data_IF_037498594550
#
_entry.id   IF_037498594550
#
_cell.length_a   1.000
_cell.length_b   1.000
_cell.length_c   1.000
_cell.angle_alpha   90.00
_cell.angle_beta   90.00
_cell.angle_gamma   90.00
#
_symmetry.space_group_name_H-M   'P 1'
#
loop_
_entity.id
_entity.type
_entity.pdbx_description
1 polymer ?
#
# COMPACT_ATOMS: atom_id res chain seq x y z
N UNK A 1 10.88 1.97 -30.84
CA UNK A 1 9.53 0.78 -30.60
C UNK A 1 9.44 1.72 -28.74
N UNK A 2 9.85 1.83 -27.86
CA UNK A 2 9.17 2.36 -26.88
C UNK A 2 8.29 3.23 -27.25
N UNK A 3 9.07 4.91 -28.41
CA UNK A 3 7.68 6.22 -28.32
C UNK A 3 6.23 5.59 -28.66
N UNK A 4 6.33 4.57 -29.64
CA UNK A 4 5.36 4.22 -30.91
C UNK A 4 3.86 3.66 -29.43
N UNK A 5 4.80 2.53 -28.67
CA UNK A 5 3.96 1.97 -27.41
C UNK A 5 3.16 2.57 -26.64
N UNK A 6 4.15 4.21 -26.14
CA UNK A 6 3.44 5.14 -25.38
C UNK A 6 2.83 6.40 -26.12
N UNK A 7 2.73 6.18 -27.34
CA UNK A 7 1.75 7.47 -28.33
C UNK A 7 0.43 6.20 -28.19
N UNK A 8 0.51 5.11 -28.35
CA UNK A 8 -0.51 3.92 -28.68
C UNK A 8 -1.38 3.38 -27.12
N UNK A 9 -0.63 4.17 -26.30
CA UNK A 9 -1.19 4.01 -24.65
C UNK A 9 -2.26 4.89 -24.28
N UNK A 10 -2.83 4.91 -23.63
CA UNK A 10 -3.41 6.11 -23.19
C UNK A 10 -2.80 6.96 -22.29
N UNK A 11 -3.40 8.32 -22.94
CA UNK A 11 -2.29 9.41 -22.96
C UNK A 11 -2.79 9.68 -20.71
N UNK A 12 -1.98 8.69 -20.13
CA UNK A 12 -2.32 8.95 -18.47
C UNK A 12 -1.14 10.34 -18.18
N UNK A 13 -0.05 10.72 -18.71
CA UNK A 13 -0.02 12.10 -18.23
C UNK A 13 -0.71 12.92 -18.98
N UNK A 14 -0.86 13.14 -19.81
CA UNK A 14 -1.68 14.62 -20.23
C UNK A 14 -3.12 14.75 -19.36
N UNK A 15 -3.64 13.25 -19.06
CA UNK A 15 -4.96 13.28 -18.22
C UNK A 15 -5.31 14.02 -16.90
N UNK A 16 -3.80 13.24 -16.05
CA UNK A 16 -3.56 13.77 -14.85
C UNK A 16 -3.02 14.93 -14.37
N UNK A 17 -2.36 15.29 -15.47
CA UNK A 17 -2.16 16.74 -15.56
C UNK A 17 -3.09 17.71 -15.78
N UNK A 18 -4.52 17.44 -16.49
CA UNK A 18 -5.56 18.24 -16.48
C UNK A 18 -6.75 18.14 -15.31
N UNK A 19 -6.24 17.49 -14.38
CA UNK A 19 -7.14 17.07 -13.25
C UNK A 19 -8.82 17.25 -13.45
N UNK A 20 -9.18 16.70 -14.32
CA UNK A 20 -10.54 16.27 -14.99
C UNK A 20 -11.22 14.85 -14.36
N UNK A 21 -10.23 14.17 -14.93
CA UNK A 21 -11.23 12.52 -14.88
C UNK A 21 -10.93 12.41 -13.72
N UNK A 22 -10.11 11.82 -13.36
CA UNK A 22 -9.92 11.08 -11.80
C UNK A 22 -10.67 11.95 -10.47
N UNK A 23 -10.74 13.81 -10.42
CA UNK A 23 -11.35 14.08 -9.95
C UNK A 23 -12.76 14.35 -9.73
N UNK A 24 -13.31 14.53 -10.95
CA UNK A 24 -14.72 15.23 -11.41
C UNK A 24 -15.42 13.60 -11.48
N UNK A 25 -14.93 12.99 -12.27
CA UNK A 25 -15.61 12.13 -12.89
C UNK A 25 -15.89 10.69 -12.12
N UNK A 26 -16.97 10.52 -11.40
CA UNK A 26 -17.77 9.27 -10.64
C UNK A 26 -18.52 8.60 -12.06
N UNK A 27 -18.38 7.20 -11.82
CA UNK A 27 -19.28 6.51 -12.26
C UNK A 27 -20.59 6.55 -11.63
N UNK A 28 -21.59 7.24 -12.47
CA UNK A 28 -23.05 7.21 -12.47
C UNK A 28 -23.49 6.63 -13.07
N UNK A 29 -24.75 5.69 -13.03
CA UNK A 29 -25.44 4.95 -13.83
C UNK A 29 -25.34 5.14 -15.49
N UNK A 30 -25.34 6.52 -15.66
CA UNK A 30 -25.30 6.72 -17.04
C UNK A 30 -24.14 7.39 -17.70
N UNK A 31 -22.70 7.24 -16.94
CA UNK A 31 -21.95 7.88 -18.07
C UNK A 31 -20.53 7.10 -17.63
N UNK A 32 -19.76 6.66 -18.88
CA UNK A 32 -18.83 5.72 -18.94
C UNK A 32 -17.11 6.22 -18.42
N UNK A 33 -17.57 7.30 -18.69
CA UNK A 33 -16.30 8.61 -18.72
C UNK A 33 -15.59 8.62 -17.76
N UNK A 34 -15.79 8.07 -16.39
CA UNK A 34 -15.00 7.82 -15.11
C UNK A 34 -14.16 6.60 -15.67
N UNK A 35 -12.58 6.82 -14.38
CA UNK A 35 -11.61 5.63 -14.83
C UNK A 35 -12.46 4.48 -14.04
N UNK A 36 -12.10 3.51 -15.02
CA UNK A 36 -12.49 1.72 -14.12
C UNK A 36 -11.41 2.11 -13.12
N UNK A 37 -11.44 1.28 -12.22
CA UNK A 37 -10.83 1.24 -11.03
C UNK A 37 -8.96 0.72 -10.93
N UNK A 38 -9.51 -0.81 -11.67
CA UNK A 38 -8.02 -1.58 -11.95
C UNK A 38 -7.39 -0.86 -12.94
N UNK A 39 -7.95 -0.51 -14.37
CA UNK A 39 -7.16 0.55 -15.01
C UNK A 39 -6.35 1.90 -14.93
N UNK A 40 -7.30 2.33 -12.93
CA UNK A 40 -6.12 3.79 -12.83
C UNK A 40 -5.40 3.33 -12.37
N UNK A 41 -5.35 2.10 -11.13
CA UNK A 41 -4.64 0.93 -10.57
C UNK A 41 -3.11 1.10 -11.72
N UNK A 42 -3.44 0.47 -12.46
CA UNK A 42 -2.48 0.12 -13.36
C UNK A 42 -1.59 0.90 -14.29
N UNK A 43 -2.58 1.63 -15.04
CA UNK A 43 -2.00 3.23 -15.31
C UNK A 43 -1.14 4.19 -14.82
N UNK A 44 -1.53 4.20 -13.37
CA UNK A 44 -1.05 5.61 -12.51
C UNK A 44 0.92 5.12 -12.80
N UNK A 45 1.25 4.12 -12.90
CA UNK A 45 2.77 4.41 -12.71
C UNK A 45 3.13 4.94 -14.18
N UNK A 46 2.44 4.93 -15.74
CA UNK A 46 2.76 5.15 -17.11
C UNK A 46 4.00 6.04 -17.16
N UNK A 47 3.56 7.78 -16.53
CA UNK A 47 4.47 8.76 -16.50
C UNK A 47 5.26 8.44 -16.13
N UNK A 48 5.83 7.64 -15.23
CA UNK A 48 6.93 7.19 -14.08
C UNK A 48 7.45 6.06 -15.12
N UNK A 49 7.28 5.24 -15.54
CA UNK A 49 7.72 4.51 -16.42
C UNK A 49 8.80 5.18 -17.51
N UNK A 50 7.46 6.00 -18.38
CA UNK A 50 8.14 6.92 -19.34
C UNK A 50 9.43 7.82 -18.84
N UNK A 51 9.10 8.18 -17.94
CA UNK A 51 10.08 9.45 -17.24
C UNK A 51 11.80 9.10 -17.06
N UNK A 52 12.31 7.53 -16.75
CA UNK A 52 13.41 6.78 -17.43
C UNK A 52 14.08 7.21 -18.77
N UNK A 53 13.11 7.36 -19.88
CA UNK A 53 13.29 7.18 -21.56
C UNK A 53 13.19 8.87 -21.69
N UNK A 54 12.65 9.82 -21.06
CA UNK A 54 12.09 10.77 -21.31
C UNK A 54 11.80 11.90 -19.97
N UNK A 55 13.23 12.37 -19.86
CA UNK A 55 13.38 12.53 -18.03
C UNK A 55 12.57 14.35 -18.01
N UNK A 56 11.24 14.57 -18.60
CA UNK A 56 10.52 15.81 -18.16
C UNK A 56 9.59 15.86 -17.07
N UNK A 57 10.07 16.63 -16.42
CA UNK A 57 9.30 16.84 -15.12
C UNK A 57 7.83 16.61 -15.11
N UNK A 58 7.08 16.89 -16.04
CA UNK A 58 5.43 17.16 -15.91
C UNK A 58 5.12 15.42 -16.00
N UNK A 59 5.95 14.45 -16.04
CA UNK A 59 6.01 12.87 -15.65
C UNK A 59 5.77 12.84 -14.75
N UNK A 60 6.55 13.25 -13.63
CA UNK A 60 6.35 13.29 -12.51
C UNK A 60 5.58 13.95 -11.44
N UNK A 61 5.06 15.30 -11.91
CA UNK A 61 4.24 16.42 -11.43
C UNK A 61 2.45 15.61 -11.95
N UNK A 62 2.64 14.89 -13.40
CA UNK A 62 1.02 14.48 -13.62
C UNK A 62 1.08 12.99 -12.26
N UNK A 63 1.91 12.24 -11.83
CA UNK A 63 1.82 11.08 -10.67
C UNK A 63 0.63 12.13 -9.73
N UNK A 64 1.90 12.98 -9.17
CA UNK A 64 1.60 14.08 -7.82
C UNK A 64 -0.09 14.44 -7.72
N UNK A 65 -0.45 14.66 -9.03
CA UNK A 65 -1.78 14.97 -9.62
C UNK A 65 -2.42 14.18 -8.44
N UNK A 66 -2.61 13.36 -9.79
CA UNK A 66 -3.30 11.83 -9.58
C UNK A 66 -3.39 11.68 -8.43
N UNK A 67 -2.40 11.35 -7.50
CA UNK A 67 -2.61 11.18 -5.85
C UNK A 67 -3.57 12.07 -4.99
N UNK A 68 -3.27 13.23 -5.50
CA UNK A 68 -3.94 14.49 -4.98
C UNK A 68 -5.40 14.10 -5.21
N UNK A 69 -5.20 13.95 -6.62
CA UNK A 69 -6.95 14.17 -7.02
C UNK A 69 -7.89 12.39 -6.52
N UNK A 70 -7.06 11.70 -6.38
CA UNK A 70 -7.67 10.05 -5.70
C UNK A 70 -8.07 11.01 -4.30
N UNK A 71 -7.10 11.16 -3.40
CA UNK A 71 -7.26 11.77 -1.78
C UNK A 71 -7.88 12.63 -1.70
N UNK A 72 -8.69 13.25 -2.70
CA UNK A 72 -9.21 14.20 -2.55
C UNK A 72 -11.02 14.01 -3.01
N UNK A 73 -10.96 12.94 -4.18
CA UNK A 73 -12.42 12.76 -4.61
C UNK A 73 -12.96 11.32 -4.59
N UNK A 74 -11.64 10.38 -3.79
CA UNK A 74 -11.88 9.12 -3.53
C UNK A 74 -11.49 8.47 -2.72
N UNK A 75 -10.63 8.71 -1.73
CA UNK A 75 -10.11 8.29 -0.85
C UNK A 75 -10.75 7.56 0.12
N UNK A 76 -9.80 6.11 0.51
CA UNK A 76 -10.11 5.38 1.46
C UNK A 76 -9.15 5.16 2.74
N UNK A 77 -9.50 4.83 3.76
CA UNK A 77 -8.74 4.58 4.61
C UNK A 77 -7.58 3.56 4.59
N UNK A 78 -7.69 2.42 4.08
CA UNK A 78 -6.78 1.67 3.98
C UNK A 78 -6.01 2.02 2.71
N UNK A 79 -5.54 2.88 2.18
CA UNK A 79 -4.49 3.75 1.22
C UNK A 79 -4.87 3.68 0.22
N UNK A 80 -6.06 2.99 -0.64
CA UNK A 80 -6.73 2.63 -2.12
C UNK A 80 -7.92 4.05 -2.09
N UNK A 81 -8.74 3.60 -2.90
CA UNK A 81 -9.82 4.82 -3.24
C UNK A 81 -11.28 3.90 -3.54
N UNK A 82 -12.32 4.14 -3.34
CA UNK A 82 -13.48 4.14 -4.10
C UNK A 82 -13.97 3.76 -5.05
N UNK A 83 -13.88 2.38 -5.32
CA UNK A 83 -13.86 2.26 -6.96
C UNK A 83 -14.31 0.66 -7.13
N UNK A 84 -15.57 0.18 -7.27
CA UNK A 84 -16.58 -0.99 -7.75
C UNK A 84 -16.48 -1.50 -9.09
N UNK A 85 -15.63 -1.15 -10.38
CA UNK A 85 -14.90 -1.51 -11.23
C UNK A 85 -15.11 0.04 -11.71
N UNK A 86 -15.55 0.84 -11.37
CA UNK A 86 -15.67 2.21 -11.76
C UNK A 86 -15.24 3.33 -10.40
N UNK A 87 -14.43 4.30 -10.33
CA UNK A 87 -14.26 5.41 -9.51
C UNK A 87 -15.77 5.34 -8.79
N UNK A 88 -16.09 5.41 -7.45
CA UNK A 88 -16.92 5.56 -7.17
C UNK A 88 -17.10 6.19 -5.71
N UNK A 89 -16.41 7.40 -5.26
CA UNK A 89 -16.37 8.46 -4.36
C UNK A 89 -15.64 8.16 -3.07
N UNK A 90 -15.99 8.72 -2.20
CA UNK A 90 -15.09 9.10 -0.65
C UNK A 90 -16.19 7.79 0.46
N UNK A 91 -17.00 8.14 -0.41
CA UNK A 91 -18.23 7.28 0.75
C UNK A 91 -18.00 5.90 1.02
N UNK A 92 -17.60 5.92 3.04
CA UNK A 92 -17.16 4.49 3.45
C UNK A 92 -17.50 3.08 3.02
N UNK A 93 -19.07 3.42 3.00
CA UNK A 93 -19.76 2.02 2.35
C UNK A 93 -19.56 1.74 0.69
N UNK A 94 -18.48 2.60 0.25
CA UNK A 94 -18.60 1.84 -1.21
C UNK A 94 -18.02 0.93 -1.19
N UNK A 95 -17.47 0.48 -2.67
CA UNK A 95 -16.71 -0.56 -2.87
C UNK A 95 -15.66 -0.20 -3.14
N UNK A 96 -14.55 -1.27 -2.80
CA UNK A 96 -12.76 -0.90 -3.47
C UNK A 96 -12.62 -2.01 -3.85
N UNK A 97 -12.28 -2.23 -4.97
CA UNK A 97 -12.07 -3.81 -5.96
C UNK A 97 -10.70 -4.46 -5.47
N UNK A 98 -11.03 -5.80 -5.26
CA UNK A 98 -9.39 -6.36 -4.85
C UNK A 98 -8.18 -6.48 -5.97
N UNK A 99 -8.79 -6.48 -7.64
CA UNK A 99 -7.48 -6.08 -8.00
C UNK A 99 -6.88 -4.98 -8.33
N UNK A 100 -7.97 -3.67 -8.03
CA UNK A 100 -7.21 -2.51 -7.25
C UNK A 100 -6.25 -2.72 -6.52
N UNK A 101 -6.48 -3.36 -5.36
CA UNK A 101 -5.11 -3.57 -4.33
C UNK A 101 -4.22 -4.06 -5.07
N UNK A 102 -3.99 -4.97 -5.77
CA UNK A 102 -2.82 -5.89 -5.85
C UNK A 102 -2.06 -4.95 -7.54
N UNK A 103 -2.97 -4.38 -7.98
CA UNK A 103 -2.28 -3.59 -9.41
C UNK A 103 -1.88 -2.09 -8.69
N UNK A 104 -2.36 -1.30 -7.83
CA UNK A 104 -1.75 -0.71 -7.21
C UNK A 104 -0.48 -0.64 -6.42
N UNK A 105 -0.61 -1.87 -5.48
CA UNK A 105 0.71 -1.95 -4.99
C UNK A 105 1.79 -2.30 -6.04
N UNK A 106 1.76 -3.05 -7.39
CA UNK A 106 2.88 -3.18 -8.39
C UNK A 106 2.89 -2.09 -8.96
N UNK A 107 1.86 -0.79 -8.85
CA UNK A 107 2.26 0.89 -9.37
C UNK A 107 3.06 1.33 -8.52
N UNK A 108 3.25 1.30 -7.43
CA UNK A 108 3.75 1.66 -6.28
C UNK A 108 5.24 1.32 -5.78
N UNK A 109 5.44 -0.14 -6.51
CA UNK A 109 6.35 -0.89 -6.11
C UNK A 109 7.22 0.00 -7.53
N UNK A 110 6.84 -0.12 -8.54
CA UNK A 110 7.66 0.35 -9.96
C UNK A 110 8.22 1.88 -9.71
N UNK A 111 6.93 2.74 -9.01
CA UNK A 111 7.23 4.30 -9.41
C UNK A 111 8.46 4.33 -8.28
N UNK A 112 8.22 3.33 -7.04
CA UNK A 112 9.33 3.65 -5.99
C UNK A 112 10.47 3.36 -6.47
N UNK A 113 10.83 2.25 -6.70
CA UNK A 113 12.57 1.78 -7.35
C UNK A 113 12.35 2.91 -8.72
N UNK A 114 11.97 3.36 -9.35
CA UNK A 114 12.37 3.91 -10.64
C UNK A 114 12.23 5.51 -9.54
N UNK A 115 11.75 5.93 -8.83
CA UNK A 115 12.33 7.33 -8.10
C UNK A 115 13.13 7.69 -7.09
N UNK A 116 12.86 5.89 -6.27
CA UNK A 116 13.50 6.46 -4.73
C UNK A 116 12.11 7.37 -3.97
N UNK A 117 10.91 7.45 -4.46
CA UNK A 117 10.15 8.49 -3.74
C UNK A 117 9.50 7.73 -2.66
N UNK A 118 9.99 7.88 -1.45
CA UNK A 118 9.47 7.50 -0.10
C UNK A 118 8.00 7.69 0.39
N UNK A 119 7.55 8.50 -0.52
CA UNK A 119 5.52 8.29 0.25
C UNK A 119 5.24 7.74 -1.13
N UNK A 120 5.79 6.79 -2.29
CA UNK A 120 4.96 5.65 -2.75
C UNK A 120 5.45 4.57 -1.59
N UNK A 121 6.41 3.92 -1.07
CA UNK A 121 6.00 3.55 -0.04
C UNK A 121 5.42 3.34 1.38
N UNK A 122 5.05 4.45 1.80
CA UNK A 122 4.29 4.64 2.69
C UNK A 122 2.60 4.31 1.99
N UNK A 123 2.72 4.90 0.66
CA UNK A 123 1.13 4.30 0.18
C UNK A 123 1.42 2.88 -0.28
N UNK A 124 2.35 2.51 -0.32
CA UNK A 124 2.40 1.13 -0.09
C UNK A 124 2.11 0.07 0.97
N UNK A 125 2.64 0.00 1.40
CA UNK A 125 2.35 -0.26 3.13
C UNK A 125 1.21 -0.06 4.01
N UNK A 126 -0.06 0.84 3.00
CA UNK A 126 -0.75 0.92 3.54
C UNK A 126 -2.19 0.13 2.95
N UNK A 127 -1.50 0.24 1.39
CA UNK A 127 -2.11 -1.37 0.74
C UNK A 127 -1.92 -2.60 1.13
N UNK A 128 -0.85 -2.88 0.77
CA UNK A 128 -0.70 -4.66 1.31
C UNK A 128 -0.68 -4.59 2.74
N UNK A 129 -0.91 -4.01 3.84
CA UNK A 129 -1.10 -4.54 5.16
C UNK A 129 -2.65 -4.41 5.71
N UNK A 130 -3.64 -3.64 5.25
CA UNK A 130 -4.37 -3.00 5.33
C UNK A 130 -5.64 -3.84 3.92
N UNK A 131 -5.43 -3.39 3.03
CA UNK A 131 -6.37 -3.41 1.67
C UNK A 131 -6.07 -4.44 1.29
N UNK A 132 -5.20 -5.35 0.87
CA UNK A 132 -4.85 -6.70 0.42
C UNK A 132 -5.48 -8.06 1.58
N UNK A 133 -4.71 -8.03 2.76
CA UNK A 133 -5.39 -8.99 3.59
C UNK A 133 -6.51 -9.12 3.88
N UNK A 134 -7.47 -7.68 4.14
CA UNK A 134 -9.04 -8.14 4.48
C UNK A 134 -9.99 -8.58 3.52
N UNK A 135 -9.51 -8.61 2.36
CA UNK A 135 -10.48 -9.15 1.01
C UNK A 135 -10.00 -10.54 0.70
N UNK A 136 -9.09 -11.23 1.21
CA UNK A 136 -9.00 -12.62 0.99
C UNK A 136 -9.31 -13.89 2.47
N UNK A 137 -9.40 -15.02 2.55
CA UNK A 137 -9.33 -15.66 3.16
C UNK A 137 -7.26 -16.08 3.50
N UNK A 138 -7.53 -16.27 5.36
CA UNK A 138 -6.10 -16.66 5.79
C UNK A 138 -5.11 -17.97 4.72
N UNK A 139 -5.96 -18.95 4.46
CA UNK A 139 -5.77 -19.64 3.63
C UNK A 139 -5.79 -19.34 2.51
N UNK A 140 -6.00 -18.27 1.46
CA UNK A 140 -6.18 -17.62 0.12
C UNK A 140 -7.22 -18.49 -1.01
N UNK A 141 -8.02 -19.24 -0.21
CA UNK A 141 -9.14 -19.99 -1.18
C UNK A 141 -9.68 -19.33 -1.73
N UNK A 142 -10.54 -18.38 -0.42
CA UNK A 142 -11.89 -17.55 -0.66
C UNK A 142 -11.28 -16.02 -0.94
N UNK A 143 -12.34 -15.19 -1.44
CA UNK A 143 -11.96 -13.99 -1.54
C UNK A 143 -13.42 -13.15 -1.73
N UNK A 144 -13.35 -11.59 -0.94
CA UNK A 144 -14.37 -10.51 -1.58
C UNK A 144 -14.25 -10.24 -2.89
N UNK A 145 -15.53 -9.47 -3.53
CA UNK A 145 -14.63 -8.90 -4.91
C UNK A 145 -14.43 -7.49 -4.67
N UNK A 146 -15.24 -6.64 -3.87
CA UNK A 146 -15.12 -5.36 -3.34
C UNK A 146 -15.40 -5.63 -2.13
N UNK A 147 -14.10 -4.92 -1.29
CA UNK A 147 -14.20 -4.94 0.14
C UNK A 147 -15.55 -3.13 0.49
N UNK A 148 -15.67 -2.71 2.08
CA UNK A 148 -15.93 -1.81 2.04
C UNK A 148 -15.54 -1.14 3.17
N UNK A 149 -14.64 0.12 3.47
CA UNK A 149 -13.99 0.57 4.61
C UNK A 149 -14.80 0.41 5.81
N UNK A 150 -16.23 0.95 6.05
CA UNK A 150 -17.50 0.31 7.39
C UNK A 150 -17.99 -0.80 6.72
N UNK A 151 -17.47 -2.07 7.00
CA UNK A 151 -18.26 -3.80 6.46
C UNK A 151 -18.56 -4.25 7.81
N UNK A 152 -19.81 -3.83 8.14
CA UNK A 152 -20.44 -4.48 9.19
C UNK A 152 -20.59 -6.02 9.17
N UNK A 153 -20.93 -6.40 7.86
CA UNK A 153 -21.29 -7.65 7.77
C UNK A 153 -21.00 -8.22 5.87
N UNK A 154 -20.76 -9.28 5.58
CA UNK A 154 -20.42 -9.56 4.72
C UNK A 154 -21.64 -10.30 3.82
N UNK A 155 -22.63 -10.12 3.63
CA UNK A 155 -23.92 -10.61 3.25
C UNK A 155 -24.26 -10.36 1.37
N UNK A 156 -24.66 -11.30 0.89
CA UNK A 156 -25.78 -11.50 -0.31
C UNK A 156 -26.59 -10.25 -0.19
N UNK A 157 -26.66 -9.23 -0.82
CA UNK A 157 -27.63 -8.29 -1.56
C UNK A 157 -27.48 -7.08 -2.24
N UNK A 158 -28.29 -6.69 -2.86
CA UNK A 158 -28.27 -5.33 -3.57
C UNK A 158 -27.23 -4.45 -2.24
N UNK A 159 -26.32 -3.78 -3.35
CA UNK A 159 -25.35 -2.89 -2.43
C UNK A 159 -25.45 -1.55 -3.49
N UNK A 160 -25.02 -0.15 -3.22
CA UNK A 160 -25.27 1.02 -3.80
C UNK A 160 -23.45 0.78 -4.93
N UNK A 161 -23.28 0.15 -5.17
CA UNK A 161 -22.39 -0.19 -6.39
C UNK A 161 -22.34 0.14 -7.49
N UNK A 162 -21.59 0.74 -8.23
CA UNK A 162 -21.49 1.08 -9.70
C UNK A 162 -22.19 0.00 -10.26
N UNK A 163 -21.01 -1.45 -10.66
CA UNK A 163 -21.55 -2.86 -10.83
C UNK A 163 -22.21 -3.42 -9.58
N UNK A 164 -23.10 -3.45 -9.70
CA UNK A 164 -23.98 -4.10 -8.82
C UNK A 164 -24.42 -5.25 -9.53
N UNK A 165 -24.17 -6.61 -9.63
CA UNK A 165 -24.74 -7.91 -10.45
C UNK A 165 -24.62 -8.70 -9.38
N UNK A 166 -25.87 -9.56 -8.96
CA UNK A 166 -26.00 -10.74 -8.08
C UNK A 166 -26.53 -10.60 -6.62
N UNK A 167 -25.89 -9.36 -6.41
CA UNK A 167 -25.49 -8.86 -4.93
C UNK A 167 -24.81 -9.79 -3.82
N UNK A 168 -23.90 -10.73 -4.96
CA UNK A 168 -22.77 -11.32 -4.71
C UNK A 168 -21.29 -10.63 -4.29
N UNK A 169 -21.22 -9.30 -4.42
CA UNK A 169 -20.23 -8.70 -4.63
C UNK A 169 -18.95 -8.56 -3.47
N UNK A 170 -19.48 -8.81 -2.30
CA UNK A 170 -18.59 -8.98 -0.95
C UNK A 170 -19.07 -9.90 -0.03
N UNK A 171 -19.23 -11.15 -0.72
CA UNK A 171 -19.43 -12.32 0.23
C UNK A 171 -18.11 -13.37 -0.29
N UNK A 172 -17.66 -14.07 0.84
CA UNK A 172 -16.41 -14.43 0.13
C UNK A 172 -16.79 -15.84 -0.06
N UNK A 173 -15.98 -16.53 -1.90
CA UNK A 173 -16.05 -17.28 -2.17
C UNK A 173 -15.09 -17.18 -3.16
N UNK A 174 -14.43 -18.66 -3.99
CA UNK A 174 -14.20 -18.79 -4.66
C UNK A 174 -13.70 -18.03 -6.21
N UNK A 175 -14.97 -17.45 -6.78
CA UNK A 175 -15.68 -16.78 -7.95
C UNK A 175 -16.33 -16.22 -7.96
N UNK A 176 -16.80 -15.37 -6.49
CA UNK A 176 -17.96 -14.63 -5.70
C UNK A 176 -17.84 -13.29 -6.97
N UNK A 177 -18.54 -12.64 -7.65
CA UNK A 177 -18.53 -11.62 -8.94
C UNK A 177 -17.69 -12.15 -9.68
N UNK A 178 -16.57 -11.40 -10.39
CA UNK A 178 -15.98 -11.48 -11.42
C UNK A 178 -14.57 -12.45 -11.10
N UNK A 179 -14.41 -13.23 -12.07
CA UNK A 179 -13.15 -14.39 -11.53
C UNK A 179 -11.94 -13.50 -11.62
N UNK A 180 -11.84 -12.17 -12.03
CA UNK A 180 -10.53 -11.75 -12.28
C UNK A 180 -9.72 -11.72 -11.04
N UNK A 181 -10.11 -11.35 -10.04
CA UNK A 181 -9.52 -11.15 -8.76
C UNK A 181 -8.89 -12.55 -8.20
N UNK A 182 -9.75 -13.74 -8.69
CA UNK A 182 -8.98 -15.37 -8.40
C UNK A 182 -7.79 -15.38 -9.54
N UNK A 183 -7.63 -14.53 -10.37
CA UNK A 183 -6.52 -14.62 -10.90
C UNK A 183 -5.36 -13.58 -11.01
N UNK A 184 -5.86 -12.91 -9.92
CA UNK A 184 -4.65 -11.80 -9.58
C UNK A 184 -4.42 -11.54 -8.41
N UNK A 185 -4.81 -11.90 -7.71
CA UNK A 185 -4.36 -11.86 -5.90
C UNK A 185 -3.80 -12.59 -5.76
N UNK A 186 -2.75 -13.73 -6.38
CA UNK A 186 -1.37 -14.14 -5.60
C UNK A 186 -0.43 -13.45 -6.33
N UNK A 187 -0.70 -12.48 -7.32
CA UNK A 187 0.43 -11.78 -7.12
C UNK A 187 0.85 -10.68 -6.47
N UNK A 188 -0.44 -10.38 -5.72
CA UNK A 188 0.45 -9.31 -4.70
C UNK A 188 1.75 -9.43 -3.88
N UNK A 189 1.78 -10.38 -3.15
CA UNK A 189 3.07 -10.70 -2.08
C UNK A 189 4.12 -11.21 -3.03
N UNK A 190 4.44 -11.62 -3.97
CA UNK A 190 4.88 -12.11 -5.11
C UNK A 190 5.95 -11.21 -5.58
N UNK A 191 5.19 -10.15 -5.69
CA UNK A 191 5.62 -8.75 -6.48
C UNK A 191 6.46 -8.11 -5.59
N UNK A 192 5.27 -7.86 -4.10
CA UNK A 192 6.34 -6.82 -2.89
C UNK A 192 7.64 -7.54 -2.29
N UNK A 193 7.45 -9.22 -2.41
CA UNK A 193 8.89 -9.48 -2.14
C UNK A 193 9.77 -9.21 -2.85
N UNK A 194 9.17 -9.10 -4.13
CA UNK A 194 10.35 -8.56 -5.33
C UNK A 194 11.65 -7.22 -4.69
N UNK A 195 10.16 -6.63 -4.52
CA UNK A 195 10.53 -4.78 -4.09
C UNK A 195 10.96 -4.14 -2.87
N UNK A 196 11.18 -5.34 -1.53
CA UNK A 196 11.46 -5.19 -0.32
C UNK A 196 12.89 -4.75 -0.74
N UNK A 197 13.63 -4.88 -1.03
CA UNK A 197 15.43 -4.54 -1.45
C UNK A 197 14.83 -3.58 -2.52
N UNK A 198 16.08 -2.85 -2.50
CA UNK A 198 16.71 -2.37 -3.91
C UNK A 198 18.20 -1.83 -3.99
N UNK A 199 18.63 -1.87 -5.41
CA UNK A 199 20.18 -1.63 -5.49
C UNK A 199 19.67 0.05 -5.23
N UNK A 200 20.65 0.63 -4.64
CA UNK A 200 21.20 2.20 -5.01
C UNK A 200 22.08 2.69 -5.80
N UNK A 201 22.14 4.39 -5.84
CA UNK A 201 22.60 4.76 -6.83
C UNK A 201 23.91 4.84 -7.03
N UNK A 202 24.35 5.06 -5.29
CA UNK A 202 25.91 4.69 -4.94
C UNK A 202 26.24 3.43 -4.89
N UNK A 203 25.97 2.41 -5.51
CA UNK A 203 26.22 1.07 -5.43
C UNK A 203 26.61 0.27 -4.19
N UNK A 204 24.94 0.57 -3.01
CA UNK A 204 24.25 0.11 -2.15
C UNK A 204 23.11 -0.65 -1.94
N UNK A 205 22.83 -0.67 -1.46
CA UNK A 205 21.35 -1.69 -0.95
C UNK A 205 20.40 -0.48 -0.54
N UNK A 206 18.79 -0.55 -1.04
CA UNK A 206 18.17 -0.15 0.29
C UNK A 206 17.04 -0.70 0.80
N UNK A 207 16.67 -1.11 2.14
CA UNK A 207 15.42 -1.25 2.52
C UNK A 207 14.50 -0.76 2.65
N UNK A 208 13.67 -0.73 1.61
CA UNK A 208 12.34 0.72 1.77
C UNK A 208 10.76 0.21 1.86
N UNK A 209 11.09 -1.05 2.16
CA UNK A 209 9.66 -2.00 2.64
C UNK A 209 10.02 -2.86 3.46
N UNK A 210 9.74 -2.75 4.81
CA UNK A 210 9.91 -3.75 6.06
C UNK A 210 9.19 -5.18 5.90
N UNK A 211 10.03 -6.14 5.94
CA UNK A 211 9.57 -7.55 6.13
C UNK A 211 10.75 -8.41 6.40
N UNK A 212 10.50 -9.90 7.77
CA UNK A 212 10.88 -10.75 6.83
C UNK A 212 11.49 -11.06 6.11
N UNK A 213 13.20 -10.97 5.79
CA UNK A 213 13.82 -11.16 4.47
C UNK A 213 15.05 -11.23 4.16
N UNK A 214 15.70 -12.11 3.44
CA UNK A 214 16.93 -12.16 3.42
C UNK A 214 17.54 -11.58 1.91
N UNK A 215 18.22 -10.62 1.73
CA UNK A 215 18.84 -10.36 0.27
C UNK A 215 20.46 -10.97 0.08
N UNK A 216 20.55 -10.88 -1.18
CA UNK A 216 22.51 -11.37 -1.48
C UNK A 216 22.35 -11.01 -2.50
N UNK A 217 23.08 -9.44 -2.58
CA UNK A 217 23.34 -8.52 -3.90
C UNK A 217 25.05 -8.35 -3.66
N UNK A 218 25.05 -7.82 -5.16
CA UNK A 218 26.60 -6.87 -5.04
C UNK A 218 26.18 -5.86 -4.93
N UNK A 219 27.80 -5.23 -4.14
CA UNK A 219 27.63 -4.27 -3.86
C UNK A 219 29.08 -3.26 -3.62
N UNK A 220 29.53 -1.76 -4.06
CA UNK A 220 30.37 -0.93 -4.01
C UNK A 220 31.30 -1.78 -5.64
N UNK A 221 32.40 -2.15 -5.45
CA UNK A 221 32.79 -2.35 -6.90
C UNK A 221 32.46 -4.20 -7.03
N UNK A 222 31.73 -4.67 -7.00
CA UNK A 222 31.14 -5.99 -7.78
C UNK A 222 31.59 -7.16 -6.24
N UNK A 223 31.39 -6.50 -4.51
CA UNK A 223 31.22 -7.58 -3.78
C UNK A 223 30.63 -8.22 -2.76
N UNK A 224 30.10 -9.19 -2.70
CA UNK A 224 28.52 -10.37 -2.61
C UNK A 224 28.44 -9.62 -1.15
N UNK A 225 27.49 -9.36 -0.78
CA UNK A 225 27.01 -9.21 0.57
C UNK A 225 25.85 -9.67 0.79
N UNK A 226 25.83 -10.36 2.08
CA UNK A 226 23.86 -10.53 2.35
C UNK A 226 23.53 -10.23 3.11
N UNK A 227 22.34 -9.36 3.23
CA UNK A 227 21.64 -8.70 4.40
C UNK A 227 20.61 -9.52 4.89
N UNK A 228 20.43 -10.01 6.10
CA UNK A 228 19.04 -10.84 7.04
C UNK A 228 18.22 -9.76 7.71
N UNK A 229 17.24 -9.31 7.42
CA UNK A 229 16.44 -8.74 8.12
C UNK A 229 15.32 -9.45 8.98
N UNK A 230 15.32 -9.25 10.47
CA UNK A 230 14.46 -10.00 11.41
C UNK A 230 13.60 -8.98 11.86
N UNK A 231 12.06 -9.12 12.03
CA UNK A 231 11.30 -8.04 12.29
C UNK A 231 10.35 -8.89 12.92
N UNK A 232 8.84 -8.37 13.61
CA UNK A 232 7.80 -8.55 13.30
C UNK A 232 7.06 -7.75 12.69
N UNK A 233 7.42 -6.61 11.83
CA UNK A 233 6.72 -5.56 11.33
C UNK A 233 5.66 -5.89 10.71
N UNK A 234 4.28 -5.81 10.67
CA UNK A 234 4.36 -4.22 11.26
C UNK A 234 3.54 -4.46 12.51
N UNK A 235 4.01 -5.61 13.22
CA UNK A 235 3.22 -6.02 14.33
C UNK A 235 4.49 -5.16 15.46
N UNK A 236 5.67 -5.18 15.29
CA UNK A 236 7.18 -4.48 16.23
C UNK A 236 6.91 -3.46 15.29
N UNK A 237 7.92 -2.50 16.44
CA UNK A 237 8.56 -1.20 15.93
C UNK A 237 9.98 -1.54 15.64
N UNK A 238 10.74 -2.50 16.07
CA UNK A 238 11.73 -2.66 15.89
C UNK A 238 11.98 -3.78 14.31
N UNK A 239 13.47 -3.51 13.81
CA UNK A 239 13.61 -3.77 12.79
C UNK A 239 15.68 -4.43 12.48
N UNK A 240 15.95 -5.60 12.60
CA UNK A 240 17.43 -5.82 12.61
C UNK A 240 17.88 -6.56 11.63
N UNK A 241 18.85 -5.97 11.24
CA UNK A 241 19.81 -5.90 10.01
C UNK A 241 21.12 -7.23 10.08
N UNK A 242 21.19 -7.91 10.26
CA UNK A 242 22.74 -8.85 10.03
C UNK A 242 23.06 -9.22 8.93
N UNK A 243 24.71 -8.12 8.87
CA UNK A 243 25.12 -8.08 7.76
C UNK A 243 26.48 -9.01 7.37
N UNK A 244 26.37 -9.97 6.51
CA UNK A 244 27.33 -10.88 6.44
C UNK A 244 28.14 -11.29 4.52
N UNK A 245 29.44 -11.04 5.14
CA UNK A 245 30.18 -10.37 3.74
C UNK A 245 31.29 -11.08 4.14
N UNK A 246 32.46 -11.54 2.83
CA UNK A 246 33.94 -12.27 2.97
C UNK A 246 35.14 -11.37 3.42
N UNK A 247 34.73 -10.01 2.94
CA UNK A 247 35.14 -9.43 3.87
C UNK A 247 34.90 -7.65 3.68
N UNK A 248 36.06 -7.30 4.58
CA UNK A 248 35.05 -5.90 4.94
C UNK A 248 35.13 -4.84 3.92
N UNK A 249 34.09 -4.45 3.90
CA UNK A 249 33.19 -3.58 2.26
C UNK A 249 32.71 -2.34 2.67
N UNK A 250 33.23 -1.18 1.82
CA UNK A 250 32.54 0.15 1.93
C UNK A 250 31.16 0.48 1.42
N UNK A 251 29.43 0.52 1.28
CA UNK A 251 28.83 0.92 1.06
C UNK A 251 27.75 1.58 1.93
N UNK A 252 27.09 2.36 1.14
CA UNK A 252 25.64 3.34 1.39
C UNK A 252 24.66 1.93 1.57
N UNK A 253 24.14 1.73 2.91
CA UNK A 253 22.87 1.16 3.01
C UNK A 253 21.51 2.23 3.50
N UNK A 254 20.81 2.27 2.57
CA UNK A 254 19.71 3.52 2.45
C UNK A 254 19.08 2.54 3.67
N UNK A 255 17.61 3.03 4.33
CA UNK A 255 16.66 2.48 4.99
C UNK A 255 16.00 3.88 5.45
N UNK A 256 14.55 3.20 5.04
CA UNK A 256 13.38 4.46 4.81
C UNK A 256 12.60 4.25 6.63
N UNK A 257 12.69 5.50 6.99
CA UNK A 257 12.00 6.41 8.00
C UNK A 257 10.08 6.45 7.81
N UNK A 258 9.49 5.48 7.56
CA UNK A 258 7.99 5.67 7.14
C UNK A 258 7.51 7.28 7.72
N UNK A 259 6.72 8.00 7.24
CA UNK A 259 6.06 9.07 7.18
C UNK A 259 5.46 9.40 8.41
N UNK A 260 4.69 8.54 9.46
CA UNK A 260 4.53 8.08 10.21
C UNK A 260 5.00 7.97 11.65
N UNK A 261 6.24 7.75 11.51
CA UNK A 261 7.39 7.79 12.19
C UNK A 261 8.27 9.12 12.58
N UNK A 262 7.84 9.91 13.69
CA UNK A 262 8.11 11.11 14.56
C UNK A 262 9.86 10.78 14.65
N UNK A 263 9.97 10.17 15.28
CA UNK A 263 11.41 9.69 15.89
C UNK A 263 12.06 8.64 15.46
N UNK A 264 13.24 8.24 15.13
CA UNK A 264 13.74 7.13 14.81
C UNK A 264 14.96 6.74 15.22
N UNK A 265 15.71 5.76 15.64
CA UNK A 265 16.88 5.79 16.41
C UNK A 265 17.51 4.33 15.82
N UNK A 266 18.99 4.35 15.54
CA UNK A 266 20.21 3.61 15.01
C UNK A 266 21.04 2.79 16.24
N UNK A 267 21.20 1.66 16.07
CA UNK A 267 22.44 1.30 17.02
C UNK A 267 23.01 0.16 16.24
N UNK A 268 24.39 -0.01 16.02
CA UNK A 268 25.38 -0.99 15.51
C UNK A 268 26.31 -1.64 16.58
N UNK A 269 26.05 -3.00 16.72
CA UNK A 269 26.52 -3.31 17.64
C UNK A 269 26.55 -3.01 19.04
N UNK A 270 25.20 -2.95 19.56
CA UNK A 270 24.36 -2.17 20.66
C UNK A 270 25.23 -0.84 21.22
N UNK A 271 26.07 0.02 20.00
CA UNK A 271 26.30 1.28 20.41
C UNK A 271 25.55 2.32 19.65
N UNK A 272 24.89 3.45 19.61
CA UNK A 272 23.96 4.68 19.33
C UNK A 272 24.79 4.75 18.47
N UNK A 273 24.20 4.66 17.25
CA UNK A 273 24.77 5.21 15.46
C UNK A 273 24.13 6.63 15.19
N UNK A 274 24.92 7.46 15.04
CA UNK A 274 23.93 8.50 14.01
C UNK A 274 24.08 8.43 12.14
N UNK A 275 23.09 8.82 12.08
CA UNK A 275 23.14 8.66 10.01
C UNK A 275 22.56 9.86 9.52
N UNK A 276 23.19 9.95 8.48
CA UNK A 276 22.54 11.41 7.55
C UNK A 276 21.14 11.16 7.45
N UNK A 277 20.37 12.31 7.79
CA UNK A 277 19.11 12.04 7.02
C UNK A 277 19.12 12.77 6.14
N UNK A 278 18.01 12.27 4.67
CA UNK A 278 17.71 12.75 3.35
C UNK A 278 16.14 12.86 3.45
N UNK A 279 15.73 13.36 4.20
CA UNK A 279 14.28 13.65 4.07
C UNK A 279 13.60 12.77 5.20
N UNK A 280 13.21 11.66 5.20
CA UNK A 280 12.82 10.37 5.78
C UNK A 280 13.57 9.07 5.38
N UNK A 281 14.49 9.43 4.49
CA UNK A 281 15.59 8.31 4.54
C UNK A 281 16.82 8.44 5.07
N UNK A 282 17.61 7.38 5.96
CA UNK A 282 18.79 7.10 6.79
C UNK A 282 19.49 6.69 5.67
N UNK A 283 20.98 7.33 5.57
CA UNK A 283 21.51 6.85 4.24
C UNK A 283 23.30 6.74 6.02
N UNK A 284 23.16 5.03 5.68
CA UNK A 284 24.71 4.97 6.47
C UNK A 284 25.76 4.57 5.63
N UNK A 285 26.59 5.84 5.19
CA UNK A 285 28.02 5.34 4.13
C UNK A 285 29.15 4.53 5.26
N UNK A 286 29.33 3.76 5.20
CA UNK A 286 30.42 3.44 5.64
C UNK A 286 30.99 1.92 5.95
N UNK A 287 32.36 1.35 6.37
CA UNK A 287 32.55 0.08 6.05
C UNK A 287 32.02 -1.00 7.16
N UNK A 288 31.54 -2.19 6.31
CA UNK A 288 30.54 -3.08 6.97
C UNK A 288 31.51 -4.33 7.06
N UNK A 289 31.73 -4.87 8.51
CA UNK A 289 32.30 -6.35 8.36
C UNK A 289 31.25 -7.45 9.00
N UNK A 290 31.84 -8.50 8.65
CA UNK A 290 30.86 -9.93 8.73
C UNK A 290 30.62 -9.84 10.14
N UNK A 291 29.19 -10.27 10.67
CA UNK A 291 28.51 -9.96 12.01
C UNK A 291 27.96 -8.98 12.41
N UNK A 292 28.25 -7.65 11.46
CA UNK A 292 27.48 -6.56 12.02
C UNK A 292 26.00 -6.43 12.02
N UNK A 293 25.50 -6.16 13.49
CA UNK A 293 24.59 -5.64 13.56
C UNK A 293 23.87 -4.59 13.44
N UNK A 294 22.60 -4.46 12.56
CA UNK A 294 22.17 -2.56 12.53
C UNK A 294 20.82 -3.15 13.07
N UNK A 295 20.23 -2.17 14.40
CA UNK A 295 19.28 -2.29 14.87
C UNK A 295 18.37 -0.84 14.41
N UNK A 296 17.61 -1.07 13.90
CA UNK A 296 16.36 0.08 13.00
C UNK A 296 14.96 0.16 14.87
N UNK A 297 15.04 1.41 15.01
CA UNK A 297 13.78 1.53 16.11
C UNK A 297 13.13 2.70 15.09
N UNK A 298 11.46 2.64 15.03
CA UNK A 298 10.40 3.36 14.77
C UNK A 298 9.24 3.19 15.36
N UNK A 299 9.40 3.95 16.52
CA UNK A 299 8.09 4.36 17.34
C UNK A 299 6.96 4.34 17.16
N UNK A 300 5.64 3.36 16.81
CA UNK A 300 4.42 3.98 16.33
C UNK A 300 4.15 4.48 17.27
N UNK A 301 3.30 5.70 16.95
CA UNK A 301 2.05 6.62 17.79
C UNK A 301 1.13 6.33 17.45
N UNK A 302 -0.21 6.43 18.38
CA UNK A 302 -1.56 6.49 17.54
C UNK A 302 -1.61 7.64 16.40
N UNK A 303 -2.38 7.53 15.59
CA UNK A 303 -2.75 8.64 14.63
C UNK A 303 -4.14 8.38 14.44
N UNK A 304 -4.92 9.71 14.00
CA UNK A 304 -6.33 9.49 13.50
C UNK A 304 -6.74 10.15 11.97
N UNK A 305 -7.44 10.11 11.49
CA UNK A 305 -7.63 10.92 10.11
C UNK A 305 -8.75 10.76 9.91
N UNK A 306 -9.50 12.17 9.64
CA UNK A 306 -11.19 12.22 9.35
C UNK A 306 -11.46 11.83 7.72
N UNK A 307 -12.54 11.87 7.96
CA UNK A 307 -13.43 11.27 6.63
C UNK A 307 -14.42 11.67 6.18
N UNK A 308 -15.06 11.99 4.81
CA UNK A 308 -16.62 11.99 4.74
C UNK A 308 -17.29 11.78 5.79
N UNK A 309 -18.98 12.45 6.01
CA UNK A 309 -19.15 12.29 7.26
C UNK A 309 -19.04 12.12 8.39
N UNK A 310 -17.85 13.12 8.85
CA UNK A 310 -17.12 13.03 10.10
C UNK A 310 -16.29 12.09 10.96
N UNK A 311 -16.30 10.84 10.00
CA UNK A 311 -16.12 9.49 10.44
C UNK A 311 -14.47 9.73 10.32
N UNK A 312 -14.06 8.53 11.34
CA UNK A 312 -12.50 8.58 11.90
C UNK A 312 -12.17 7.54 11.74
N UNK A 313 -10.98 7.31 11.01
CA UNK A 313 -9.88 6.05 11.27
C UNK A 313 -8.44 6.43 12.09
N UNK A 314 -8.18 5.02 12.49
CA UNK A 314 -7.11 4.68 13.64
C UNK A 314 -6.29 4.62 13.29
N UNK A 315 -5.28 4.72 13.48
CA UNK A 315 -3.45 3.75 13.11
C UNK A 315 -2.55 3.85 14.07
N UNK A 316 -1.78 2.74 13.87
CA UNK A 316 -1.17 2.67 14.83
C UNK A 316 -0.14 2.00 13.19
N UNK A 317 1.27 2.57 13.47
CA UNK A 317 2.58 2.37 12.58
C UNK A 317 1.75 2.39 10.97
N UNK A 318 1.79 1.49 9.73
CA UNK A 318 1.18 1.10 8.53
C UNK A 318 0.18 0.72 9.17
N UNK A 319 -0.21 0.20 10.35
CA UNK A 319 -1.96 -0.56 10.37
C UNK A 319 -2.72 0.56 10.99
N UNK A 320 -3.69 0.62 9.77
CA UNK A 320 -5.30 0.05 10.16
C UNK A 320 -6.29 -0.67 10.63
N UNK A 321 -6.95 0.61 12.06
CA UNK A 321 -7.64 -0.44 13.10
C UNK A 321 -9.46 -0.64 12.86
N UNK A 322 -9.56 -1.50 12.77
CA UNK A 322 -11.12 -1.88 12.73
C UNK A 322 -11.64 -2.10 14.45
N UNK A 323 -12.96 -1.94 14.16
CA UNK A 323 -13.90 -2.41 15.75
C UNK A 323 -13.97 -3.76 15.76
N UNK A 324 -13.19 -4.58 16.61
CA UNK A 324 -13.38 -5.73 16.87
C UNK A 324 -14.63 -6.29 16.97
N UNK A 325 -15.30 -7.34 16.14
CA UNK A 325 -17.04 -7.79 16.06
C UNK A 325 -16.56 -9.02 16.16
N UNK A 326 -17.91 -9.98 16.74
CA UNK A 326 -18.00 -11.57 16.86
C UNK A 326 -18.61 -11.86 15.38
N UNK A 327 -18.05 -12.60 14.83
CA UNK A 327 -18.59 -13.52 13.70
C UNK A 327 -19.28 -14.61 13.81
N UNK A 328 -20.24 -13.91 12.67
CA UNK A 328 -21.47 -15.48 12.79
C UNK A 328 -21.12 -15.55 11.42
N UNK A 329 -20.06 -17.04 10.63
CA UNK A 329 -20.01 -17.53 9.90
C UNK A 329 -21.12 -18.32 9.02
N UNK A 330 -21.73 -17.94 7.98
CA UNK A 330 -22.83 -19.53 7.13
C UNK A 330 -22.00 -19.58 5.71
N UNK A 331 -21.97 -20.87 5.64
CA UNK A 331 -21.37 -21.44 3.97
C UNK A 331 -22.86 -21.70 3.63
N UNK A 332 -23.20 -21.12 2.14
CA UNK A 332 -23.75 -22.01 1.35
C UNK A 332 -23.64 -22.59 -0.18
N UNK A 333 -24.89 -23.11 -0.27
CA UNK A 333 -24.68 -24.31 -1.06
C UNK A 333 -23.64 -23.77 -2.33
N UNK A 334 -24.32 -22.60 -3.08
CA UNK A 334 -23.32 -22.17 -4.21
C UNK A 334 -22.11 -21.87 -3.48
N UNK A 335 -21.67 -22.26 -2.44
CA UNK A 335 -20.05 -22.09 -2.34
C UNK A 335 -19.52 -20.79 -2.24
N UNK A 336 -20.43 -20.02 -1.67
CA UNK A 336 -19.87 -18.73 -0.63
C UNK A 336 -20.24 -18.75 0.57
N UNK A 337 -19.94 -17.65 1.47
CA UNK A 337 -19.82 -17.45 2.58
C UNK A 337 -19.97 -16.10 3.19
N UNK A 338 -20.91 -15.91 4.07
CA UNK A 338 -21.76 -15.39 4.75
C UNK A 338 -21.10 -14.65 6.35
N UNK A 339 -20.73 -13.20 6.07
CA UNK A 339 -20.34 -13.13 7.88
C UNK A 339 -21.79 -12.00 8.17
N UNK A 340 -21.84 -12.57 9.51
CA UNK A 340 -23.22 -11.44 10.05
C UNK A 340 -22.33 -11.55 11.55
N UNK A 341 -22.63 -10.16 12.33
CA UNK A 341 -22.36 -9.78 13.65
C UNK A 341 -23.47 -9.60 14.67
N UNK A 342 -23.54 -10.13 15.97
CA UNK A 342 -24.65 -9.25 16.88
C UNK A 342 -23.42 -8.00 17.74
N UNK A 343 -22.09 -7.95 17.37
CA UNK A 343 -21.87 -6.78 18.27
C UNK A 343 -22.05 -5.55 17.76
N UNK A 344 -22.48 -4.66 18.57
CA UNK A 344 -22.95 -3.02 18.50
C UNK A 344 -21.30 -2.63 17.76
N UNK A 345 -22.15 -1.79 17.00
CA UNK A 345 -21.11 -0.89 16.00
C UNK A 345 -21.49 0.48 15.65
N UNK A 346 -22.40 1.05 15.84
CA UNK A 346 -22.89 2.33 15.55
C UNK A 346 -22.11 3.02 16.76
N UNK A 347 -20.78 3.30 16.64
CA UNK A 347 -20.12 4.06 17.65
C UNK A 347 -19.77 5.02 17.14
N UNK A 348 -19.56 6.24 17.51
CA UNK A 348 -18.27 7.44 17.58
C UNK A 348 -17.32 7.70 18.55
N UNK A 349 -16.43 8.09 18.05
CA UNK A 349 -15.20 8.46 19.06
C UNK A 349 -15.42 9.75 19.97
N UNK A 350 -14.66 9.92 20.74
CA UNK A 350 -14.95 10.90 21.94
C UNK A 350 -14.31 12.29 21.28
N UNK A 351 -14.62 13.27 21.20
CA UNK A 351 -13.79 14.53 20.58
C UNK A 351 -12.70 14.94 20.98
N UNK A 352 -12.39 15.23 22.28
CA UNK A 352 -11.41 15.47 23.49
C UNK A 352 -10.41 14.04 23.33
N UNK A 353 -10.66 13.03 23.01
CA UNK A 353 -9.29 12.00 23.30
C UNK A 353 -8.97 12.14 21.82
N UNK A 354 -9.58 12.45 20.62
CA UNK A 354 -8.65 12.57 19.49
C UNK A 354 -7.96 13.59 19.70
N UNK A 355 -7.51 14.47 20.35
CA UNK A 355 -6.46 15.64 20.74
C UNK A 355 -5.15 15.06 20.88
N UNK A 356 -5.67 13.91 22.09
CA UNK A 356 -4.07 13.03 22.31
C UNK A 356 -4.39 11.60 22.20
N UNK A 357 -4.27 11.38 21.10
CA UNK A 357 -4.53 9.36 20.66
C UNK A 357 -3.73 9.00 21.52
N UNK A 358 -3.11 8.99 22.06
CA UNK A 358 -2.29 8.19 22.05
C UNK A 358 -2.51 8.02 24.04
N UNK A 359 -3.10 9.02 24.52
CA UNK A 359 -3.67 8.81 25.96
C UNK A 359 -5.25 8.71 25.88
N UNK A 360 -6.16 8.44 24.72
CA UNK A 360 -6.99 8.87 24.44
C UNK A 360 -8.31 7.59 24.71
N UNK A 361 -7.15 6.65 24.36
CA UNK A 361 -7.84 5.03 23.49
C UNK A 361 -7.28 4.31 24.84
#
# INVERSE_FOLDING_TARGET
MGDLIYKQTHPYTDIFLAREKVKRLRFVAQSDEAFHCVNLAQGIKAPIIRYQADPDPRHLTAVEYAFDDIEEAHGQPFGLYGGDEGLHGRGLTQGSELCSAVEMMFSLEKMLEITGNLDFADRLELVAFNALPTQVSDDYQTRQYYQQANQVMCTQGKRNFFQENRGERIVYGLLTGYPCCTCNLHQGWPKLTQHLWMASAGNGLAALVYAPSKVTAEVANGQTVTLTETTQYPFEDTIRFKIQTEASVNFPLHLRVPAWCKTSSLRLNGIQLKAEHDGNRLVIDRRWKDGDELVLELPASIRTKRWEANSVSVYRGPLLYALEMEETWTEHPDGYREVRSSSPWNFALIEDNLKNPDEGF
#
